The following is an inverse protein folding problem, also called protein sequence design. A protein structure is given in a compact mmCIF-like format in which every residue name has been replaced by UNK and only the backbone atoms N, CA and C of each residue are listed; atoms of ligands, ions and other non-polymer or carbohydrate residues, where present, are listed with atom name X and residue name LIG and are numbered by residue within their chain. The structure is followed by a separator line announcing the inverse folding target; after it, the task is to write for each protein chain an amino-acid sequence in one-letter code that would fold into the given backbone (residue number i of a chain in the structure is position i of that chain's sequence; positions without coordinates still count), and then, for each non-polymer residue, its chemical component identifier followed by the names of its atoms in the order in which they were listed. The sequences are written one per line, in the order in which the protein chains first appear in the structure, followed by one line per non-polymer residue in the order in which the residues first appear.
data_IF_952780873785
#
_entry.id   IF_952780873785
#
_cell.length_a   1.000
_cell.length_b   1.000
_cell.length_c   1.000
_cell.angle_alpha   90.00
_cell.angle_beta   90.00
_cell.angle_gamma   90.00
#
_symmetry.space_group_name_H-M   'P 1'
#
loop_
_entity.id
_entity.type
_entity.pdbx_description
1 polymer ?
#
# COMPACT_ATOMS: atom_id res chain seq x y z
N UNK A 1 -9.24 -3.01 -28.18
CA UNK A 1 -7.96 -3.79 -27.20
C UNK A 1 -8.97 -4.95 -26.22
N UNK A 2 -9.08 -5.99 -26.99
CA UNK A 2 -10.18 -7.06 -26.30
C UNK A 2 -8.58 -7.55 -25.38
N UNK A 3 -8.64 -7.93 -24.31
CA UNK A 3 -7.63 -8.60 -23.33
C UNK A 3 -8.57 -9.74 -23.49
N UNK A 4 -6.99 -10.70 -23.97
CA UNK A 4 -7.66 -11.99 -23.80
C UNK A 4 -7.76 -12.77 -23.01
N UNK A 5 -8.76 -12.84 -22.33
CA UNK A 5 -9.63 -13.08 -21.30
C UNK A 5 -8.91 -14.00 -20.70
N UNK A 6 -9.03 -15.30 -21.86
CA UNK A 6 -8.64 -16.73 -21.55
C UNK A 6 -7.19 -17.53 -22.65
N UNK A 7 -6.23 -17.70 -21.36
CA UNK A 7 -5.17 -17.47 -21.86
C UNK A 7 -4.84 -18.79 -21.94
N UNK A 8 -4.32 -19.96 -22.82
CA UNK A 8 -4.15 -21.21 -23.45
C UNK A 8 -3.63 -21.83 -21.94
N UNK A 9 -4.30 -23.03 -21.09
CA UNK A 9 -4.09 -23.40 -20.30
C UNK A 9 -2.87 -24.50 -19.89
N UNK A 10 -1.63 -24.03 -19.37
CA UNK A 10 -0.18 -25.13 -19.44
C UNK A 10 0.83 -23.97 -19.88
N UNK A 11 0.67 -22.62 -19.88
CA UNK A 11 1.52 -21.52 -20.44
C UNK A 11 2.51 -20.68 -19.37
N UNK A 12 1.90 -21.62 -17.59
CA UNK A 12 2.82 -20.51 -16.67
C UNK A 12 2.34 -19.80 -16.26
N UNK A 13 1.24 -18.96 -16.95
CA UNK A 13 1.08 -17.08 -17.14
C UNK A 13 -0.45 -17.51 -16.70
N UNK A 14 -1.01 -16.32 -15.64
CA UNK A 14 -2.54 -15.96 -15.52
C UNK A 14 -2.09 -14.89 -16.39
N UNK A 15 -3.82 -14.43 -16.77
CA UNK A 15 -4.23 -13.09 -17.24
C UNK A 15 -4.53 -11.99 -16.68
N UNK A 16 -4.33 -11.17 -17.25
CA UNK A 16 -4.44 -9.87 -16.66
C UNK A 16 -6.20 -9.46 -16.45
N UNK A 17 -6.61 -9.33 -14.58
CA UNK A 17 -7.54 -9.03 -14.36
C UNK A 17 -7.95 -7.68 -14.71
N UNK A 18 -8.99 -7.72 -16.27
CA UNK A 18 -9.69 -6.22 -16.38
C UNK A 18 -10.76 -6.37 -15.94
N UNK A 19 -11.23 -5.32 -16.02
CA UNK A 19 -13.19 -5.04 -15.73
C UNK A 19 -13.74 -5.96 -15.94
N UNK A 20 -14.82 -6.52 -15.04
CA UNK A 20 -15.99 -7.55 -15.17
C UNK A 20 -14.70 -8.73 -15.70
N UNK A 21 -13.32 -9.40 -15.28
CA UNK A 21 -13.18 -10.64 -15.55
C UNK A 21 -13.23 -11.80 -14.73
N UNK A 22 -14.07 -12.82 -15.43
CA UNK A 22 -14.18 -13.98 -14.65
C UNK A 22 -13.88 -14.83 -13.85
N UNK A 23 -12.29 -14.40 -13.69
CA UNK A 23 -11.51 -15.16 -12.52
C UNK A 23 -11.88 -14.24 -11.45
N UNK A 24 -12.15 -13.44 -11.19
CA UNK A 24 -12.19 -12.30 -10.24
C UNK A 24 -13.28 -12.74 -9.26
N UNK A 25 -13.02 -13.33 -7.96
CA UNK A 25 -14.10 -13.98 -6.88
C UNK A 25 -15.04 -13.50 -7.14
N UNK A 26 -16.57 -14.31 -6.92
CA UNK A 26 -17.89 -13.43 -6.97
C UNK A 26 -17.83 -13.14 -5.32
N UNK A 27 -18.60 -11.41 -5.20
CA UNK A 27 -18.45 -11.10 -4.06
C UNK A 27 -19.86 -10.46 -3.60
N UNK A 28 -20.86 -11.21 -2.43
CA UNK A 28 -22.48 -10.96 -2.38
C UNK A 28 -22.26 -10.46 -1.27
N UNK A 29 -23.59 -9.63 -0.90
CA UNK A 29 -23.95 -9.02 0.51
C UNK A 29 -22.78 -7.83 1.30
N UNK A 30 -22.01 -7.60 -0.36
CA UNK A 30 -21.56 -6.22 0.29
C UNK A 30 -22.00 -4.54 -0.57
N UNK A 31 -21.74 -3.91 0.04
CA UNK A 31 -22.76 -2.34 -0.31
C UNK A 31 -21.81 -1.57 -0.28
N UNK A 32 -21.50 -0.71 -0.91
CA UNK A 32 -20.41 0.53 -0.72
C UNK A 32 -21.18 1.39 -1.34
N UNK A 33 -21.58 2.42 0.54
CA UNK A 33 -21.37 4.01 -0.14
C UNK A 33 -20.25 5.01 -0.26
N UNK A 34 -21.14 5.66 -1.04
CA UNK A 34 -19.71 7.41 -1.25
C UNK A 34 -20.24 8.68 -1.68
N UNK A 35 -19.82 9.71 -1.12
CA UNK A 35 -20.25 10.52 -1.60
C UNK A 35 -19.05 11.84 -2.57
N UNK A 36 -19.60 12.18 -3.47
CA UNK A 36 -19.52 13.26 -4.69
C UNK A 36 -18.03 13.95 -4.15
N UNK A 37 -17.01 13.92 -4.53
CA UNK A 37 -16.08 14.80 -4.12
C UNK A 37 -16.24 16.41 -3.57
N UNK A 38 -16.72 16.47 -4.73
CA UNK A 38 -17.51 18.37 -4.85
C UNK A 38 -18.07 18.88 -3.79
N UNK A 39 -18.97 17.74 -2.90
CA UNK A 39 -19.47 17.95 -1.97
C UNK A 39 -18.61 17.59 -0.54
N UNK A 40 -17.79 17.32 -0.55
CA UNK A 40 -16.80 17.18 0.73
C UNK A 40 -15.29 18.61 1.16
N UNK A 41 -14.99 18.64 1.90
CA UNK A 41 -14.25 19.74 2.07
C UNK A 41 -12.46 18.72 2.26
N UNK A 42 -12.07 18.89 0.92
CA UNK A 42 -10.84 18.51 0.84
C UNK A 42 -9.58 18.31 1.78
N UNK A 43 -9.52 19.25 2.64
CA UNK A 43 -8.76 19.09 3.99
C UNK A 43 -9.23 18.94 4.89
N UNK A 44 -10.23 19.04 5.43
CA UNK A 44 -10.86 18.97 6.13
C UNK A 44 -10.53 18.19 7.62
N UNK A 45 -9.64 18.92 8.48
CA UNK A 45 -8.65 17.92 9.56
C UNK A 45 -7.43 17.24 8.99
N UNK A 46 -7.10 17.62 7.93
CA UNK A 46 -5.41 17.39 7.34
C UNK A 46 -4.94 17.45 9.06
N UNK A 47 -4.74 18.68 8.98
CA UNK A 47 -3.33 18.59 10.56
C UNK A 47 -3.64 17.77 11.18
N UNK A 48 -4.93 17.38 12.32
CA UNK A 48 -4.83 17.14 13.31
C UNK A 48 -4.20 15.54 12.80
N UNK A 49 -5.37 15.34 11.74
CA UNK A 49 -5.32 13.87 11.63
C UNK A 49 -4.14 13.62 10.82
N UNK A 50 -3.07 14.19 10.05
CA UNK A 50 -2.00 13.62 9.75
C UNK A 50 -1.17 13.81 10.83
N UNK A 51 -0.51 14.35 11.63
CA UNK A 51 0.22 14.52 12.94
C UNK A 51 0.15 13.47 13.83
N UNK A 52 -0.93 13.14 14.28
CA UNK A 52 -1.14 12.12 14.99
C UNK A 52 -1.25 10.54 14.23
N UNK A 53 -2.08 10.56 13.29
CA UNK A 53 -1.88 9.08 12.57
C UNK A 53 -0.88 8.85 11.84
N UNK A 54 0.58 9.91 11.42
CA UNK A 54 1.40 9.23 10.99
C UNK A 54 2.46 8.99 12.50
N UNK A 55 2.45 9.58 13.36
CA UNK A 55 3.25 9.36 14.60
C UNK A 55 2.90 8.20 14.57
N UNK A 56 1.43 7.57 15.12
CA UNK A 56 1.38 6.06 15.28
C UNK A 56 1.04 5.37 14.26
N UNK A 57 1.81 5.63 12.70
CA UNK A 57 1.83 4.83 12.06
C UNK A 57 3.38 4.28 12.39
N UNK A 58 4.05 5.50 12.18
CA UNK A 58 5.63 5.67 11.98
C UNK A 58 6.27 5.02 13.70
N UNK A 59 5.71 5.07 14.54
CA UNK A 59 5.90 4.18 16.35
C UNK A 59 5.76 2.82 15.83
N UNK A 60 4.83 2.13 15.22
CA UNK A 60 4.61 0.92 14.93
C UNK A 60 5.57 0.28 13.86
N UNK A 61 6.47 0.75 13.43
CA UNK A 61 7.49 0.54 12.27
C UNK A 61 9.30 0.96 12.62
N UNK A 62 9.01 1.53 13.76
CA UNK A 62 10.05 2.44 14.81
C UNK A 62 11.18 0.99 14.26
N UNK A 63 10.76 0.00 15.08
CA UNK A 63 12.24 -0.98 15.60
C UNK A 63 12.58 -1.86 14.25
N UNK A 64 11.66 -1.86 13.35
CA UNK A 64 12.19 -2.44 11.91
C UNK A 64 12.97 -1.63 10.95
N UNK A 65 13.07 -0.13 11.63
CA UNK A 65 13.65 0.23 10.82
C UNK A 65 15.14 0.87 11.45
N UNK A 66 14.66 1.59 13.06
CA UNK A 66 15.72 2.46 13.46
C UNK A 66 16.97 1.35 13.96
N UNK A 67 17.00 0.23 14.56
CA UNK A 67 17.78 -0.37 14.97
C UNK A 67 18.77 -0.93 13.85
N UNK A 68 18.52 -1.40 12.29
CA UNK A 68 19.68 -1.53 11.18
C UNK A 68 20.19 -0.24 11.07
N UNK A 69 19.57 0.65 10.70
CA UNK A 69 20.37 1.97 10.63
C UNK A 69 21.22 2.57 11.54
N UNK A 70 20.86 2.46 13.20
CA UNK A 70 22.17 3.04 14.09
C UNK A 70 23.19 1.52 14.22
N UNK A 71 22.57 0.94 14.12
CA UNK A 71 23.79 -0.58 13.86
C UNK A 71 24.79 -0.37 12.17
N UNK A 72 24.21 0.52 11.26
CA UNK A 72 25.29 0.42 10.47
C UNK A 72 26.05 2.07 10.36
N UNK A 73 25.68 3.22 11.23
CA UNK A 73 26.55 3.84 11.17
C UNK A 73 27.15 3.61 12.10
N UNK A 74 26.96 2.95 13.41
CA UNK A 74 28.20 2.64 14.09
C UNK A 74 29.23 2.00 13.50
N UNK A 75 28.75 0.95 13.03
CA UNK A 75 30.28 0.14 12.59
C UNK A 75 30.39 1.20 11.29
N UNK A 76 29.93 2.43 10.24
CA UNK A 76 30.59 2.85 9.93
C UNK A 76 31.50 3.78 10.23
N UNK A 77 31.21 4.42 11.89
CA UNK A 77 32.03 5.49 12.42
C UNK A 77 33.33 4.90 13.08
N UNK A 78 33.55 3.46 13.28
CA UNK A 78 34.29 2.80 13.66
C UNK A 78 35.37 2.41 12.82
N UNK A 79 34.38 2.20 11.60
CA UNK A 79 35.45 1.66 10.11
C UNK A 79 36.58 2.98 9.92
N UNK A 80 35.89 3.99 10.03
CA UNK A 80 36.41 5.42 9.69
C UNK A 80 37.34 5.71 10.43
N UNK A 81 37.00 5.72 11.91
CA UNK A 81 38.17 6.09 13.17
C UNK A 81 39.08 4.98 13.39
N UNK A 82 38.96 4.04 12.06
CA UNK A 82 40.55 3.21 12.20
C UNK A 82 41.08 3.60 11.22
#
# INVERSE_FOLDING_TARGET
MEYNQDLPKGLGREPVLCWGHKNVRKQAGVTTYTLSPNRQRPMAQAYHRAIFNTFRRSKAQFLYVAPPFIVAYLLMSWANQR
#
